data_IF_547873967780
#
_entry.id   IF_547873967780
#
_cell.length_a   1.000
_cell.length_b   1.000
_cell.length_c   1.000
_cell.angle_alpha   90.00
_cell.angle_beta   90.00
_cell.angle_gamma   90.00
#
_symmetry.space_group_name_H-M   'P 1'
#
loop_
_entity.id
_entity.type
_entity.pdbx_description
1 polymer ?
#
# COMPACT_ATOMS: atom_id res chain seq x y z
N UNK A 1 52.57 -23.18 18.33
CA UNK A 1 51.58 -23.61 19.33
C UNK A 1 51.05 -22.03 19.48
N UNK A 2 50.02 -21.71 17.97
CA UNK A 2 49.00 -20.62 18.15
C UNK A 2 47.67 -20.58 18.83
N UNK A 3 47.51 -20.26 20.60
CA UNK A 3 46.18 -20.12 21.17
C UNK A 3 45.42 -19.22 20.28
N UNK A 4 44.82 -19.64 19.20
CA UNK A 4 43.81 -18.43 18.47
C UNK A 4 42.56 -18.44 19.67
N UNK A 5 42.66 -17.19 20.37
CA UNK A 5 41.66 -16.65 21.17
C UNK A 5 40.24 -16.86 20.13
N UNK A 6 39.60 -17.41 20.36
CA UNK A 6 38.14 -17.18 19.69
C UNK A 6 37.63 -16.55 20.52
N UNK A 7 37.04 -15.34 18.89
CA UNK A 7 36.37 -14.28 19.57
C UNK A 7 34.76 -14.72 19.84
N UNK A 8 34.70 -14.09 20.93
CA UNK A 8 33.27 -14.42 21.72
C UNK A 8 31.86 -14.24 20.50
N UNK A 9 31.20 -15.03 20.01
CA UNK A 9 29.95 -14.80 19.34
C UNK A 9 29.13 -14.13 20.67
N UNK A 10 29.02 -12.51 19.83
CA UNK A 10 27.61 -11.78 20.59
C UNK A 10 26.62 -12.65 20.44
N UNK A 11 25.90 -13.33 21.30
CA UNK A 11 24.74 -13.28 20.81
C UNK A 11 23.66 -12.82 20.07
N UNK A 12 23.65 -12.75 18.78
CA UNK A 12 22.58 -12.02 18.32
C UNK A 12 20.86 -12.26 19.04
N UNK A 13 20.70 -10.79 19.86
CA UNK A 13 19.41 -10.11 20.49
C UNK A 13 18.77 -10.73 19.80
N UNK A 14 17.85 -12.09 20.27
CA UNK A 14 16.45 -12.00 19.38
C UNK A 14 15.58 -10.93 19.91
N UNK A 15 16.03 -9.24 18.66
CA UNK A 15 14.83 -8.86 18.76
C UNK A 15 14.46 -8.51 17.56
N UNK A 16 13.31 -9.33 17.80
CA UNK A 16 12.53 -9.79 16.18
C UNK A 16 12.56 -8.03 15.59
N UNK A 17 13.28 -8.39 14.84
CA UNK A 17 13.26 -7.06 13.90
C UNK A 17 11.32 -6.56 13.31
N UNK A 18 11.24 -5.87 13.79
CA UNK A 18 9.89 -4.99 13.41
C UNK A 18 9.91 -5.85 11.76
N UNK A 19 9.03 -6.17 11.44
CA UNK A 19 8.87 -6.93 10.11
C UNK A 19 9.05 -5.70 9.44
N UNK A 20 10.01 -5.61 8.10
CA UNK A 20 10.05 -4.23 7.21
C UNK A 20 9.02 -3.58 7.28
N UNK A 21 9.07 -2.56 8.11
CA UNK A 21 8.55 -1.57 8.30
C UNK A 21 8.74 -0.21 7.59
N UNK A 22 8.92 -0.64 6.23
CA UNK A 22 9.39 0.31 5.48
C UNK A 22 8.47 1.54 5.30
N UNK A 23 9.30 2.67 5.81
CA UNK A 23 8.38 3.98 5.84
C UNK A 23 8.10 4.60 4.72
N UNK A 24 7.74 3.87 3.90
CA UNK A 24 7.28 4.41 2.38
C UNK A 24 5.99 4.84 2.84
N UNK A 25 5.32 5.18 3.55
CA UNK A 25 3.88 5.47 3.69
C UNK A 25 3.57 6.78 4.06
N UNK A 26 4.49 7.29 4.02
CA UNK A 26 5.13 9.19 4.76
C UNK A 26 5.60 9.61 3.59
N UNK A 27 5.87 9.01 2.71
CA UNK A 27 7.06 9.50 1.28
C UNK A 27 5.57 10.19 0.06
N UNK A 28 6.40 11.47 -0.39
CA UNK A 28 5.51 12.41 -1.21
C UNK A 28 4.93 11.68 -2.41
N UNK A 29 5.41 10.49 -2.59
CA UNK A 29 5.10 9.38 -3.95
C UNK A 29 3.61 8.75 -3.20
N UNK A 30 3.59 8.13 -1.97
CA UNK A 30 2.88 7.11 -1.75
C UNK A 30 1.45 8.38 -1.26
N UNK A 31 1.78 9.53 -0.38
CA UNK A 31 0.50 10.59 -0.38
C UNK A 31 0.20 10.75 -1.82
N UNK A 32 1.31 11.36 -2.70
CA UNK A 32 0.56 11.92 -3.71
C UNK A 32 -0.38 10.33 -4.98
N UNK A 33 0.16 9.29 -4.29
CA UNK A 33 -0.62 8.32 -5.44
C UNK A 33 -1.93 8.12 -4.79
N UNK A 34 -1.85 8.15 -3.35
CA UNK A 34 -3.18 8.00 -2.41
C UNK A 34 -4.44 9.02 -2.58
N UNK A 35 -3.88 10.39 -2.73
CA UNK A 35 -4.54 11.31 -2.99
C UNK A 35 -5.47 11.10 -4.51
N UNK A 36 -4.43 10.80 -5.43
CA UNK A 36 -4.76 10.57 -6.43
C UNK A 36 -6.16 9.22 -6.90
N UNK A 37 -5.69 8.35 -6.11
CA UNK A 37 -6.61 7.74 -5.97
C UNK A 37 -7.94 7.42 -5.45
N UNK A 38 -8.18 8.79 -4.12
CA UNK A 38 -9.04 8.86 -3.98
C UNK A 38 -9.89 9.91 -4.99
N UNK A 39 -8.95 10.83 -5.61
CA UNK A 39 -9.40 11.74 -6.57
C UNK A 39 -10.50 10.81 -7.68
N UNK A 40 -9.93 9.67 -8.16
CA UNK A 40 -10.50 8.98 -9.02
C UNK A 40 -11.57 8.17 -9.02
N UNK A 41 -11.78 7.66 -7.34
CA UNK A 41 -12.61 7.20 -6.67
C UNK A 41 -13.90 7.95 -6.51
N UNK A 42 -13.85 9.37 -5.94
CA UNK A 42 -14.83 10.70 -6.25
C UNK A 42 -15.42 10.62 -7.54
N UNK A 43 -14.49 10.41 -8.55
CA UNK A 43 -15.04 10.56 -10.43
C UNK A 43 -15.31 9.76 -10.77
N UNK A 44 -15.79 9.00 -10.48
CA UNK A 44 -16.20 7.01 -11.06
C UNK A 44 -17.58 7.38 -10.34
N UNK A 45 -17.48 7.71 -9.00
CA UNK A 45 -19.17 7.73 -8.05
C UNK A 45 -19.77 8.95 -8.46
N UNK A 46 -19.67 10.19 -8.67
CA UNK A 46 -20.11 11.33 -9.71
C UNK A 46 -20.68 10.68 -11.36
N UNK A 47 -19.64 9.89 -11.57
CA UNK A 47 -19.67 9.56 -13.51
C UNK A 47 -20.95 8.39 -13.10
N UNK A 48 -20.99 7.67 -12.18
CA UNK A 48 -21.81 6.39 -11.70
C UNK A 48 -23.72 6.71 -11.77
N UNK A 49 -23.73 7.97 -10.97
CA UNK A 49 -24.66 8.81 -11.08
C UNK A 49 -25.27 9.22 -12.43
N UNK A 50 -24.08 9.89 -12.52
CA UNK A 50 -24.85 10.68 -14.75
C UNK A 50 -24.96 9.29 -15.12
N UNK A 51 -24.92 7.85 -15.35
CA UNK A 51 -24.22 6.88 -16.27
C UNK A 51 -26.00 6.32 -15.89
N UNK A 52 -26.72 6.36 -17.06
CA UNK A 52 -27.52 5.08 -17.01
C UNK A 52 -27.93 3.62 -17.95
N UNK A 53 -26.98 3.63 -19.03
CA UNK A 53 -26.45 2.56 -19.69
C UNK A 53 -25.79 1.27 -18.99
N UNK A 54 -26.69 0.53 -18.81
CA UNK A 54 -26.13 -0.55 -17.49
C UNK A 54 -24.80 -0.90 -17.60
N UNK A 55 -24.20 -1.11 -19.00
CA UNK A 55 -23.27 -1.68 -19.46
C UNK A 55 -21.81 -0.45 -19.08
N UNK A 56 -22.31 0.37 -19.10
CA UNK A 56 -21.33 1.69 -19.10
C UNK A 56 -21.19 1.63 -17.09
N UNK A 57 -22.65 1.19 -16.51
CA UNK A 57 -22.72 1.42 -15.19
C UNK A 57 -21.50 0.51 -14.51
N UNK A 58 -21.72 -0.87 -15.08
CA UNK A 58 -20.89 -1.50 -14.86
C UNK A 58 -19.34 -1.97 -14.67
N UNK A 59 -19.32 -1.53 -16.01
CA UNK A 59 -17.74 -1.19 -16.03
C UNK A 59 -17.22 -0.01 -14.89
N UNK A 60 -18.02 1.29 -14.93
CA UNK A 60 -17.37 2.06 -13.56
C UNK A 60 -17.68 1.62 -12.86
N UNK A 61 -18.39 0.51 -12.00
CA UNK A 61 -18.56 0.03 -11.12
C UNK A 61 -17.56 -0.97 -10.62
N UNK A 62 -16.74 -1.92 -11.86
CA UNK A 62 -15.59 -2.46 -11.90
C UNK A 62 -14.90 -1.49 -11.18
N UNK A 63 -14.25 -0.44 -12.48
CA UNK A 63 -13.16 0.45 -12.05
C UNK A 63 -13.21 0.89 -10.28
N UNK A 64 -14.76 1.48 -10.05
CA UNK A 64 -14.66 2.11 -8.64
C UNK A 64 -13.91 0.94 -7.41
N UNK A 65 -14.38 -0.41 -8.08
CA UNK A 65 -13.77 -1.48 -6.80
C UNK A 65 -12.30 -1.74 -7.06
N UNK A 66 -11.75 -1.36 -8.02
CA UNK A 66 -10.34 -1.73 -8.68
C UNK A 66 -9.78 -0.74 -7.31
N UNK A 67 -9.97 0.43 -7.49
CA UNK A 67 -9.53 1.78 -6.85
C UNK A 67 -9.38 1.95 -5.14
N UNK A 68 -11.09 1.09 -4.91
CA UNK A 68 -10.76 1.11 -3.39
C UNK A 68 -10.19 -0.19 -2.73
N UNK A 69 -9.90 -0.96 -4.05
CA UNK A 69 -8.55 -2.15 -3.37
C UNK A 69 -7.62 -1.50 -3.01
N UNK A 70 -7.03 -0.61 -4.36
CA UNK A 70 -6.04 -0.23 -4.24
C UNK A 70 -5.41 0.84 -2.96
N UNK A 71 -6.88 1.67 -2.89
CA UNK A 71 -6.71 2.75 -1.46
C UNK A 71 -6.23 1.91 -0.59
N UNK A 72 -6.75 0.54 0.11
CA UNK A 72 -7.15 -0.25 1.11
C UNK A 72 -5.95 -0.94 1.08
N UNK A 73 -4.42 -1.07 0.21
CA UNK A 73 -3.33 -1.58 0.25
C UNK A 73 -2.49 -0.52 0.30
N UNK A 74 -2.76 0.70 0.19
CA UNK A 74 -1.99 1.73 0.70
C UNK A 74 -2.21 2.69 2.06
N UNK A 75 -3.34 1.91 2.61
CA UNK A 75 -3.23 2.15 3.93
C UNK A 75 -2.81 1.36 5.38
N UNK A 76 -2.48 0.20 4.48
CA UNK A 76 -1.78 -0.67 5.61
C UNK A 76 -0.49 -0.76 5.50
#
# INVERSE_FOLDING_TARGET
MSLLKSIPREMESKAEEPAYCIEYLDQPFYRDLKDMVGKQISSCERLLINTKDIYKRNVIQRETLILKLVLELLEY
#
